data_IF_622368293191
#
_entry.id   IF_622368293191
#
_cell.length_a   1.000
_cell.length_b   1.000
_cell.length_c   1.000
_cell.angle_alpha   90.00
_cell.angle_beta   90.00
_cell.angle_gamma   90.00
#
_symmetry.space_group_name_H-M   'P 1'
#
loop_
_entity.id
_entity.type
_entity.pdbx_description
1 polymer ?
#
# COMPACT_ATOMS: atom_id res chain seq x y z
N UNK A 1 33.28 18.19 12.81
CA UNK A 1 32.92 19.00 11.32
C UNK A 1 32.20 20.07 11.21
N UNK A 2 32.41 21.38 11.56
CA UNK A 2 31.44 22.15 11.08
C UNK A 2 32.26 23.11 9.87
N UNK A 3 31.40 23.17 8.87
CA UNK A 3 31.09 23.77 7.73
C UNK A 3 30.48 25.00 7.90
N UNK A 4 30.93 26.38 7.96
CA UNK A 4 30.34 27.59 7.25
C UNK A 4 30.72 28.01 5.88
N UNK A 5 29.50 28.52 5.20
CA UNK A 5 29.42 28.71 3.89
C UNK A 5 29.64 30.12 3.62
N UNK A 6 29.75 31.33 2.70
CA UNK A 6 29.17 32.60 2.44
C UNK A 6 27.90 32.47 1.74
N UNK A 7 27.78 31.42 0.42
CA UNK A 7 26.82 31.21 0.17
C UNK A 7 26.46 29.74 -0.36
N UNK A 8 25.56 29.07 -0.23
CA UNK A 8 25.30 27.85 -0.17
C UNK A 8 24.15 27.31 -1.73
N UNK A 9 23.65 26.94 -2.41
CA UNK A 9 23.36 26.35 -3.73
C UNK A 9 22.52 25.33 -3.68
N UNK A 10 21.53 24.83 -3.62
CA UNK A 10 21.00 23.48 -3.84
C UNK A 10 20.06 23.41 -4.74
N UNK A 11 20.93 22.30 -5.52
CA UNK A 11 20.05 21.91 -6.83
C UNK A 11 19.03 19.85 -6.82
N UNK A 12 18.62 20.49 -6.92
CA UNK A 12 18.17 18.57 -6.64
C UNK A 12 17.60 17.66 -7.90
N UNK A 13 18.55 17.18 -7.80
CA UNK A 13 18.41 16.02 -9.08
C UNK A 13 17.88 14.87 -8.57
N UNK A 14 15.94 15.03 -8.95
CA UNK A 14 14.75 13.65 -8.80
C UNK A 14 15.00 13.06 -9.50
N UNK A 15 15.87 12.72 -10.65
CA UNK A 15 16.37 11.47 -11.17
C UNK A 15 16.97 10.33 -9.90
N UNK A 16 18.17 10.90 -9.75
CA UNK A 16 19.38 10.65 -9.17
C UNK A 16 18.74 10.17 -7.65
N UNK A 17 17.41 10.95 -6.58
CA UNK A 17 17.78 10.86 -5.58
C UNK A 17 18.61 11.51 -5.02
N UNK A 18 19.56 12.84 -5.17
CA UNK A 18 20.25 13.30 -4.99
C UNK A 18 20.08 15.04 -4.72
N UNK A 19 20.80 15.30 -3.38
CA UNK A 19 20.76 17.08 -3.65
C UNK A 19 21.85 17.14 -3.98
N UNK A 20 22.47 18.11 -4.72
CA UNK A 20 23.37 18.48 -5.03
C UNK A 20 23.63 19.77 -3.88
N UNK A 21 24.70 19.88 -3.12
CA UNK A 21 25.28 21.06 -2.42
C UNK A 21 26.50 21.49 -2.59
N UNK A 22 26.34 22.74 -3.50
CA UNK A 22 27.29 23.77 -3.94
C UNK A 22 27.47 24.65 -2.81
N UNK A 23 28.68 24.73 -1.94
CA UNK A 23 29.30 25.58 -1.70
C UNK A 23 30.18 26.56 -1.94
N UNK A 24 29.76 27.76 -1.76
CA UNK A 24 31.05 29.10 -1.89
C UNK A 24 31.79 30.02 -1.33
N UNK A 25 32.65 30.06 -1.30
CA UNK A 25 33.66 30.54 -0.08
C UNK A 25 33.17 29.88 1.57
N UNK A 26 33.66 28.40 1.39
CA UNK A 26 33.44 27.54 2.31
C UNK A 26 34.88 27.75 3.70
N UNK A 27 34.36 28.14 5.01
CA UNK A 27 35.32 27.28 6.26
C UNK A 27 35.25 26.36 6.65
N UNK A 28 35.68 25.26 6.49
CA UNK A 28 35.80 24.18 7.62
C UNK A 28 36.42 24.19 8.71
N UNK A 29 36.21 24.06 10.05
CA UNK A 29 36.55 24.02 11.21
C UNK A 29 36.45 22.14 11.56
N UNK A 30 37.58 21.74 11.90
CA UNK A 30 38.14 20.36 12.04
C UNK A 30 39.08 20.24 13.78
N UNK A 31 37.83 20.11 14.20
CA UNK A 31 38.54 20.31 16.27
C UNK A 31 39.57 19.08 15.93
N UNK A 32 40.54 19.46 16.30
CA UNK A 32 41.81 19.13 17.02
C UNK A 32 42.67 18.77 15.31
N UNK A 33 42.24 19.30 14.50
CA UNK A 33 43.42 19.42 13.13
C UNK A 33 43.01 20.94 11.97
N UNK A 34 42.26 21.69 12.48
CA UNK A 34 43.03 23.45 12.12
C UNK A 34 41.97 23.82 11.48
N UNK A 35 41.49 24.73 10.55
CA UNK A 35 40.51 25.12 9.57
C UNK A 35 41.15 25.26 8.38
N UNK A 36 39.91 24.72 7.18
CA UNK A 36 40.66 24.93 5.82
C UNK A 36 39.38 26.26 5.14
N UNK A 37 39.93 26.49 4.34
CA UNK A 37 39.44 27.61 3.49
C UNK A 37 39.00 27.37 2.28
N UNK A 38 37.82 26.83 1.45
CA UNK A 38 37.91 26.22 0.07
C UNK A 38 37.20 27.23 -0.39
N UNK A 39 37.47 27.12 -1.65
CA UNK A 39 36.86 28.84 -2.65
C UNK A 39 35.12 27.92 -3.06
N UNK A 40 35.05 26.33 -3.93
CA UNK A 40 34.25 26.24 -4.18
C UNK A 40 33.96 24.56 -3.68
N UNK A 41 32.95 23.90 -3.05
CA UNK A 41 32.89 22.56 -2.45
C UNK A 41 31.66 21.81 -3.28
N UNK A 42 31.36 20.99 -3.60
CA UNK A 42 30.17 19.95 -3.81
C UNK A 42 29.90 19.32 -3.48
N UNK A 43 28.55 18.42 -2.63
CA UNK A 43 28.62 17.55 -1.76
C UNK A 43 27.05 17.07 -2.39
N UNK A 44 27.18 15.80 -2.79
CA UNK A 44 25.85 15.29 -2.83
C UNK A 44 25.62 14.31 -1.57
N UNK A 45 24.49 15.36 -0.89
CA UNK A 45 23.99 14.62 0.12
C UNK A 45 22.64 14.02 -0.42
N UNK A 46 21.93 12.84 -0.04
CA UNK A 46 21.33 11.70 -0.33
C UNK A 46 19.61 12.52 0.45
N UNK A 47 18.81 12.63 -0.43
CA UNK A 47 17.72 13.37 -0.44
C UNK A 47 17.58 12.72 1.19
N UNK A 48 16.72 13.73 2.20
CA UNK A 48 15.77 13.50 3.45
C UNK A 48 14.50 12.60 3.13
N UNK A 49 14.54 11.10 3.08
CA UNK A 49 13.78 10.36 2.51
C UNK A 49 14.07 9.30 1.79
N UNK A 50 14.98 9.75 1.02
CA UNK A 50 15.06 9.19 -0.23
C UNK A 50 13.94 9.60 -1.67
N UNK A 51 14.22 8.66 -2.60
CA UNK A 51 12.71 8.72 -3.15
C UNK A 51 11.93 7.99 -2.50
N UNK A 52 11.23 8.75 -1.22
CA UNK A 52 10.21 8.08 -0.02
C UNK A 52 9.35 7.57 -0.81
N UNK A 53 8.89 6.45 -0.95
CA UNK A 53 7.97 5.94 -1.43
C UNK A 53 6.74 5.79 -0.18
N UNK A 54 5.69 6.87 -0.10
CA UNK A 54 5.11 6.81 0.84
C UNK A 54 3.96 5.30 0.70
N UNK A 55 4.30 4.07 1.42
CA UNK A 55 3.46 3.25 1.77
C UNK A 55 1.80 3.59 1.47
N UNK A 56 1.66 2.57 0.65
CA UNK A 56 0.19 2.82 0.44
C UNK A 56 -0.85 2.74 1.13
N UNK A 57 -0.64 2.54 2.66
CA UNK A 57 -1.28 2.66 3.94
C UNK A 57 -1.07 4.19 4.91
N UNK A 58 -0.15 4.88 4.26
CA UNK A 58 0.09 6.08 4.76
C UNK A 58 -0.81 7.27 3.21
N UNK A 59 -1.13 7.00 2.76
CA UNK A 59 -1.92 7.75 1.46
C UNK A 59 -2.85 7.88 1.27
N UNK A 60 -3.45 9.10 1.27
CA UNK A 60 -5.01 9.34 1.60
C UNK A 60 -5.65 8.82 0.54
N UNK A 61 -7.38 8.31 0.76
CA UNK A 61 -8.16 7.99 -0.44
C UNK A 61 -7.93 8.62 -1.81
N UNK A 62 -8.06 9.61 -1.89
CA UNK A 62 -8.05 10.40 -3.11
C UNK A 62 -6.58 10.04 -3.83
N UNK A 63 -5.55 10.49 -3.35
CA UNK A 63 -4.42 10.10 -3.75
C UNK A 63 -3.99 8.35 -4.33
N UNK A 64 -5.03 7.76 -3.47
CA UNK A 64 -5.22 6.05 -4.05
C UNK A 64 -5.67 6.07 -5.30
N UNK A 65 -7.30 6.80 -5.78
CA UNK A 65 -7.77 6.83 -6.40
C UNK A 65 -7.03 7.25 -7.95
N UNK A 66 -6.33 8.56 -7.42
CA UNK A 66 -5.84 9.12 -9.09
C UNK A 66 -4.30 8.39 -9.07
N UNK A 67 -4.08 7.33 -8.54
CA UNK A 67 -2.48 6.44 -8.34
C UNK A 67 -3.56 5.47 -9.77
N UNK A 68 -4.38 4.67 -9.08
CA UNK A 68 -5.31 4.16 -9.44
C UNK A 68 -5.40 3.95 -11.26
N UNK A 69 -6.26 5.34 -11.30
CA UNK A 69 -7.01 5.81 -12.92
C UNK A 69 -5.51 5.96 -13.65
N UNK A 70 -4.32 6.62 -12.80
CA UNK A 70 -3.45 6.85 -13.63
C UNK A 70 -2.84 5.36 -14.04
N UNK A 71 -2.42 4.60 -13.35
CA UNK A 71 -1.75 3.32 -13.50
C UNK A 71 -3.04 2.47 -14.59
N UNK A 72 -4.32 2.81 -14.59
CA UNK A 72 -4.94 1.82 -15.66
C UNK A 72 -5.27 2.42 -16.74
N UNK A 73 -5.14 4.28 -17.22
CA UNK A 73 -5.10 4.54 -17.72
C UNK A 73 -3.14 4.00 -18.95
N UNK A 74 -2.17 4.04 -18.07
CA UNK A 74 -1.57 3.38 -18.52
C UNK A 74 -1.40 2.34 -19.32
N UNK A 75 -1.69 1.32 -18.80
CA UNK A 75 -1.95 0.11 -18.75
C UNK A 75 -2.90 0.28 -20.65
N UNK A 76 -3.51 0.84 -20.76
CA UNK A 76 -4.83 0.54 -21.55
C UNK A 76 -3.76 1.25 -23.01
N UNK A 77 -2.86 2.50 -22.57
CA UNK A 77 -1.87 3.18 -23.38
C UNK A 77 -0.79 2.21 -24.22
N UNK A 78 -0.64 1.44 -23.10
CA UNK A 78 0.31 0.34 -23.60
C UNK A 78 -0.32 -0.69 -24.62
N UNK A 79 -1.51 -1.59 -23.66
CA UNK A 79 -2.56 -2.42 -25.24
C UNK A 79 -2.45 -1.30 -26.22
N UNK A 80 -2.91 -0.29 -26.43
CA UNK A 80 -2.75 0.09 -27.68
C UNK A 80 -2.02 0.19 -27.98
N UNK A 81 -0.57 0.62 -27.84
CA UNK A 81 0.36 0.51 -28.31
C UNK A 81 0.63 -0.78 -28.99
N UNK A 82 0.68 -2.17 -28.27
CA UNK A 82 0.83 -3.64 -28.62
C UNK A 82 -0.06 -3.90 -29.26
N UNK A 83 -1.30 -3.21 -29.62
CA UNK A 83 -2.43 -3.91 -30.86
C UNK A 83 -1.93 -3.08 -31.90
N UNK A 84 -1.12 -1.90 -31.94
CA UNK A 84 -0.67 -1.00 -33.21
C UNK A 84 0.43 -1.54 -33.64
N UNK A 85 1.46 -1.94 -32.84
CA UNK A 85 2.62 -3.10 -33.61
C UNK A 85 2.32 -4.29 -33.77
N UNK A 86 1.49 -4.81 -33.13
CA UNK A 86 0.90 -6.12 -33.76
C UNK A 86 0.36 -6.11 -35.61
N UNK A 87 -0.52 -4.94 -35.12
CA UNK A 87 -1.24 -5.10 -36.28
C UNK A 87 -0.38 -4.73 -37.67
N UNK A 88 0.41 -3.58 -36.93
CA UNK A 88 1.52 -3.58 -38.34
C UNK A 88 2.57 -4.48 -38.62
N UNK A 89 3.05 -5.03 -37.91
CA UNK A 89 3.78 -6.69 -38.50
C UNK A 89 3.05 -7.92 -38.95
N UNK A 90 1.63 -7.92 -38.31
CA UNK A 90 0.57 -8.42 -38.84
C UNK A 90 0.83 -8.55 -41.11
N UNK A 91 0.55 -6.35 -41.00
CA UNK A 91 0.13 -6.44 -42.46
C UNK A 91 1.72 -6.69 -43.03
N UNK A 92 3.04 -6.10 -42.52
CA UNK A 92 3.89 -6.06 -42.93
C UNK A 92 4.69 -7.91 -43.54
N UNK A 93 3.75 -8.68 -42.69
CA UNK A 93 4.70 -10.34 -43.03
C UNK A 93 5.38 -10.89 -41.77
N UNK A 94 6.50 -9.96 -40.97
CA UNK A 94 6.79 -10.40 -39.80
C UNK A 94 6.38 -10.61 -38.90
N UNK A 95 6.86 -12.35 -38.81
CA UNK A 95 6.41 -13.29 -37.52
C UNK A 95 7.62 -13.65 -36.79
N UNK A 96 8.60 -12.61 -37.63
CA UNK A 96 9.55 -13.61 -36.74
C UNK A 96 9.88 -13.62 -35.27
N UNK A 97 9.19 -13.18 -34.35
CA UNK A 97 9.22 -12.55 -32.95
C UNK A 97 8.19 -13.15 -32.13
N UNK A 98 6.94 -14.01 -32.98
CA UNK A 98 5.75 -14.17 -32.54
C UNK A 98 5.87 -15.61 -31.28
N UNK A 99 7.19 -16.22 -31.31
CA UNK A 99 7.40 -17.40 -30.60
C UNK A 99 8.50 -17.03 -29.15
N UNK A 100 8.91 -15.68 -29.54
CA UNK A 100 10.03 -14.91 -28.18
C UNK A 100 9.69 -14.33 -27.32
N UNK A 101 8.70 -13.53 -27.86
CA UNK A 101 8.35 -11.98 -27.27
C UNK A 101 6.94 -12.55 -25.97
N UNK A 102 6.64 -13.30 -25.36
CA UNK A 102 5.75 -13.62 -24.28
C UNK A 102 6.61 -13.14 -23.42
N UNK A 103 8.29 -12.97 -23.11
CA UNK A 103 9.04 -12.94 -22.19
C UNK A 103 9.32 -11.13 -21.88
N UNK A 104 8.67 -10.28 -23.10
CA UNK A 104 8.74 -8.86 -23.18
C UNK A 104 8.52 -8.52 -21.75
N UNK A 105 7.22 -9.02 -21.05
CA UNK A 105 6.26 -8.58 -20.45
C UNK A 105 7.16 -9.11 -19.10
N UNK A 106 8.42 -8.87 -18.57
CA UNK A 106 9.53 -8.83 -17.71
C UNK A 106 10.39 -7.51 -18.20
N UNK A 107 9.97 -6.66 -18.06
CA UNK A 107 10.95 -5.46 -17.62
C UNK A 107 10.20 -5.21 -16.14
N UNK A 108 10.75 -5.47 -14.86
CA UNK A 108 10.56 -5.55 -13.54
C UNK A 108 11.14 -3.85 -13.77
N UNK A 109 10.40 -3.00 -13.62
CA UNK A 109 10.21 -1.38 -13.89
C UNK A 109 10.57 -1.82 -11.80
N UNK A 110 11.50 -1.47 -11.56
CA UNK A 110 12.01 -1.61 -9.95
C UNK A 110 11.00 -0.70 -9.62
N UNK A 111 10.36 -1.22 -8.80
CA UNK A 111 10.01 -0.71 -7.43
C UNK A 111 8.62 0.75 -7.71
N UNK A 112 7.47 0.51 -8.28
CA UNK A 112 6.05 0.68 -8.16
C UNK A 112 4.97 0.03 -7.24
N UNK A 113 4.58 0.54 -6.79
CA UNK A 113 3.56 0.00 -5.57
C UNK A 113 2.79 -1.08 -6.75
N UNK A 114 2.68 -2.48 -6.39
CA UNK A 114 1.23 -3.24 -7.35
C UNK A 114 -0.23 -2.77 -7.16
N UNK A 115 -1.14 -2.61 -8.70
CA UNK A 115 -1.88 -2.51 -8.25
C UNK A 115 -3.52 -3.08 -7.62
N UNK A 116 -2.78 -4.13 -7.38
CA UNK A 116 -3.44 -5.14 -6.50
C UNK A 116 -3.19 -4.79 -4.76
N UNK A 117 -2.15 -4.03 -4.23
CA UNK A 117 -1.58 -3.66 -3.25
C UNK A 117 -2.91 -2.26 -3.16
N UNK A 118 -2.81 -1.37 -3.92
CA UNK A 118 -3.64 -0.22 -4.23
C UNK A 118 -4.98 -0.62 -4.11
N UNK A 119 -5.37 -1.22 -4.47
CA UNK A 119 -7.00 -1.83 -4.83
C UNK A 119 -7.34 -2.67 -3.28
N UNK A 120 -6.09 -3.16 -2.89
CA UNK A 120 -6.42 -3.83 -1.62
C UNK A 120 -6.87 -2.79 -0.30
N UNK A 121 -5.76 -2.34 0.07
CA UNK A 121 -5.94 -0.51 0.67
C UNK A 121 -6.88 -0.33 0.58
N UNK A 122 -7.55 -0.40 -0.23
CA UNK A 122 -8.86 1.02 -0.48
C UNK A 122 -10.15 0.02 0.13
N UNK A 123 -10.69 -0.81 -0.10
CA UNK A 123 -11.26 -2.13 -0.03
C UNK A 123 -10.84 -2.43 1.61
N UNK A 124 -9.91 -2.27 1.59
CA UNK A 124 -9.22 -2.85 3.67
C UNK A 124 -10.08 -2.02 4.41
N UNK A 125 -9.88 -0.74 4.06
CA UNK A 125 -10.48 0.65 4.70
C UNK A 125 -11.63 0.73 4.98
N UNK A 126 -12.72 0.54 4.10
CA UNK A 126 -14.48 0.32 3.46
C UNK A 126 -14.68 -0.93 4.65
N UNK A 127 -13.91 -2.34 4.31
CA UNK A 127 -14.68 -3.33 4.95
C UNK A 127 -14.32 -3.11 7.02
N UNK A 128 -13.22 -2.62 7.25
CA UNK A 128 -13.03 -2.35 8.77
C UNK A 128 -13.75 -0.61 9.22
N UNK A 129 -14.30 -0.05 8.75
CA UNK A 129 -15.04 0.83 8.98
C UNK A 129 -16.54 0.04 9.23
N UNK A 130 -17.19 -0.71 8.01
CA UNK A 130 -18.25 -1.63 8.35
C UNK A 130 -18.13 -2.53 9.32
N UNK A 131 -17.39 -3.16 9.80
CA UNK A 131 -16.52 -4.16 10.56
C UNK A 131 -17.96 -3.98 11.71
N UNK A 132 -17.39 -2.72 12.74
CA UNK A 132 -18.22 -2.22 13.54
C UNK A 132 -19.72 -2.41 13.64
N UNK A 133 -20.71 -2.53 12.70
CA UNK A 133 -21.99 -3.07 12.71
C UNK A 133 -22.27 -4.44 12.34
N UNK A 134 -21.13 -5.49 11.62
CA UNK A 134 -21.10 -7.32 12.19
C UNK A 134 -20.95 -7.07 14.14
N UNK A 135 -20.11 -6.37 14.71
CA UNK A 135 -19.76 -6.84 15.67
C UNK A 135 -20.89 -6.77 16.35
N UNK A 136 -21.82 -5.45 16.30
CA UNK A 136 -22.75 -4.91 17.39
C UNK A 136 -24.05 -6.24 16.55
N UNK A 137 -24.16 -6.83 15.92
CA UNK A 137 -24.96 -7.66 15.10
C UNK A 137 -24.94 -8.77 16.13
N UNK A 138 -23.59 -9.40 16.37
CA UNK A 138 -22.75 -10.64 16.87
C UNK A 138 -23.22 -10.34 18.34
N UNK A 139 -22.75 -9.10 18.60
CA UNK A 139 -22.65 -8.96 20.21
C UNK A 139 -23.99 -8.76 21.24
N UNK A 140 -24.87 -7.63 20.15
CA UNK A 140 -25.91 -7.86 20.86
C UNK A 140 -27.37 -8.70 21.18
N UNK A 141 -27.82 -9.88 20.73
CA UNK A 141 -28.27 -11.04 21.24
C UNK A 141 -27.28 -12.24 21.83
N UNK A 142 -26.00 -12.32 22.45
CA UNK A 142 -24.90 -12.74 23.03
C UNK A 142 -25.44 -11.93 24.19
N UNK A 143 -25.16 -10.24 24.39
CA UNK A 143 -25.36 -9.71 25.54
C UNK A 143 -26.90 -10.00 26.13
N UNK A 144 -28.10 -10.09 25.44
CA UNK A 144 -29.07 -10.38 25.76
C UNK A 144 -29.51 -11.30 26.30
N UNK A 145 -29.09 -12.75 25.71
CA UNK A 145 -29.13 -13.95 26.21
C UNK A 145 -28.19 -14.51 27.54
N UNK A 146 -27.26 -13.62 27.97
CA UNK A 146 -26.74 -14.04 28.78
C UNK A 146 -26.79 -12.18 30.00
N UNK A 147 -27.83 -12.08 30.07
CA UNK A 147 -27.76 -10.86 30.70
C UNK A 147 -27.42 -11.30 32.20
N UNK A 148 -28.27 -12.08 32.87
CA UNK A 148 -27.81 -13.10 34.24
C UNK A 148 -26.65 -13.36 34.64
N UNK A 149 -25.70 -13.36 33.67
CA UNK A 149 -24.17 -13.78 34.17
C UNK A 149 -23.51 -12.16 34.67
N UNK A 150 -22.12 -12.32 35.45
CA UNK A 150 -21.26 -11.49 35.62
C UNK A 150 -20.76 -10.63 34.23
N UNK A 151 -20.61 -9.38 34.40
CA UNK A 151 -20.22 -8.80 33.08
C UNK A 151 -18.40 -9.26 32.48
N UNK A 152 -17.90 -9.21 33.64
CA UNK A 152 -16.56 -10.31 32.75
C UNK A 152 -16.77 -11.15 31.89
N UNK A 153 -17.31 -12.06 32.46
CA UNK A 153 -18.13 -13.38 31.93
C UNK A 153 -18.49 -13.31 30.14
N UNK A 154 -19.60 -12.41 30.56
CA UNK A 154 -20.10 -11.83 29.08
C UNK A 154 -19.33 -11.22 28.07
N UNK A 155 -18.25 -10.06 28.44
CA UNK A 155 -17.54 -9.84 27.99
C UNK A 155 -16.32 -10.75 27.28
N UNK A 156 -16.09 -11.32 27.87
CA UNK A 156 -15.09 -12.61 26.90
C UNK A 156 -15.89 -13.47 26.50
N UNK A 157 -17.28 -14.22 26.64
CA UNK A 157 -17.81 -14.69 25.76
C UNK A 157 -17.82 -14.63 24.72
N UNK A 158 -18.13 -12.78 24.32
CA UNK A 158 -18.64 -12.18 23.48
C UNK A 158 -17.43 -11.61 22.24
N UNK A 159 -15.93 -11.78 23.10
CA UNK A 159 -14.80 -11.23 22.51
C UNK A 159 -13.81 -11.90 22.03
N UNK A 160 -13.78 -13.24 22.89
CA UNK A 160 -13.02 -13.92 22.45
C UNK A 160 -12.94 -14.91 21.42
N UNK A 161 -14.14 -15.25 20.27
CA UNK A 161 -14.33 -15.62 19.69
C UNK A 161 -14.06 -14.64 18.27
N UNK A 162 -14.26 -13.28 18.54
CA UNK A 162 -13.58 -12.23 17.64
C UNK A 162 -12.41 -12.19 17.46
N UNK A 163 -11.63 -12.18 18.66
CA UNK A 163 -9.98 -12.38 18.77
C UNK A 163 -9.83 -13.23 17.49
N UNK A 164 -10.00 -14.73 18.30
CA UNK A 164 -9.84 -16.34 17.67
C UNK A 164 -10.15 -15.95 16.21
N UNK A 165 -11.31 -16.01 15.61
CA UNK A 165 -11.68 -15.82 14.47
C UNK A 165 -11.55 -14.78 13.27
N UNK A 166 -12.22 -13.82 13.57
CA UNK A 166 -11.83 -12.71 12.63
C UNK A 166 -10.40 -12.43 12.40
N UNK A 167 -9.69 -12.20 13.60
CA UNK A 167 -8.14 -12.08 13.14
C UNK A 167 -7.74 -12.18 12.22
N UNK A 168 -7.27 -13.80 12.51
CA UNK A 168 -6.56 -14.33 11.77
C UNK A 168 -7.13 -14.75 10.09
N UNK A 169 -8.39 -14.38 10.17
CA UNK A 169 -9.55 -14.44 8.87
C UNK A 169 -8.72 -13.65 8.07
N UNK A 170 -8.95 -12.15 8.56
CA UNK A 170 -8.68 -10.58 7.74
C UNK A 170 -6.90 -11.02 7.67
N UNK A 171 -6.01 -11.08 8.67
CA UNK A 171 -4.87 -11.01 8.67
C UNK A 171 -4.18 -11.98 7.38
N UNK A 172 -5.09 -13.61 7.31
CA UNK A 172 -4.82 -14.73 5.87
C UNK A 172 -5.25 -13.53 4.85
N UNK A 173 -6.50 -12.82 4.73
CA UNK A 173 -7.10 -12.22 3.66
C UNK A 173 -6.11 -10.86 2.71
N UNK A 174 -5.66 -10.42 3.61
CA UNK A 174 -4.40 -9.64 3.83
C UNK A 174 -3.30 -9.57 3.14
N UNK A 175 -3.04 -11.07 3.26
CA UNK A 175 -1.57 -11.56 3.14
C UNK A 175 -1.63 -12.37 1.72
N UNK A 176 -3.15 -12.71 1.31
CA UNK A 176 -3.50 -13.12 -0.14
C UNK A 176 -3.52 -12.22 -1.05
N UNK A 177 -4.09 -11.01 -0.74
CA UNK A 177 -4.74 -10.07 -1.44
C UNK A 177 -3.97 -9.05 -1.73
N UNK A 178 -2.53 -9.28 -0.97
CA UNK A 178 -1.28 -8.42 -1.58
C UNK A 178 -0.41 -9.28 -2.37
N UNK A 179 -0.27 -10.75 -2.18
CA UNK A 179 0.22 -11.77 -2.95
C UNK A 179 -0.25 -11.49 -4.52
N UNK A 180 -1.38 -11.26 -4.31
CA UNK A 180 -2.05 -11.31 -5.93
C UNK A 180 -3.03 -12.46 -5.97
N UNK A 181 -2.97 -12.95 -5.32
CA UNK A 181 -3.67 -14.87 -5.59
C UNK A 181 -5.15 -14.95 -5.11
N UNK A 182 -5.80 -13.28 -4.82
CA UNK A 182 -6.97 -13.57 -4.57
C UNK A 182 -7.68 -12.02 -4.90
N UNK A 183 -9.04 -11.71 -5.34
CA UNK A 183 -9.46 -10.46 -6.00
C UNK A 183 -9.56 -9.91 -4.42
N UNK A 184 -8.90 -8.30 -4.32
CA UNK A 184 -9.06 -8.02 -3.19
C UNK A 184 -10.99 -7.46 -2.69
N UNK A 185 -11.42 -7.13 -4.04
CA UNK A 185 -12.70 -6.88 -3.89
C UNK A 185 -13.47 -7.87 -2.75
N UNK A 186 -13.56 -9.10 -2.98
CA UNK A 186 -13.96 -10.12 -2.07
C UNK A 186 -13.39 -10.51 -0.52
N UNK A 187 -12.24 -10.51 -1.09
CA UNK A 187 -11.17 -11.72 0.19
C UNK A 187 -11.51 -10.47 1.41
N UNK A 188 -11.50 -9.49 1.35
CA UNK A 188 -11.97 -8.15 2.51
C UNK A 188 -13.23 -8.22 2.77
N UNK A 189 -14.25 -8.91 2.39
CA UNK A 189 -15.49 -8.48 2.79
C UNK A 189 -15.73 -10.10 3.87
N UNK A 190 -14.80 -10.99 2.96
CA UNK A 190 -15.58 -12.44 3.68
C UNK A 190 -15.30 -12.47 5.29
N UNK A 191 -14.30 -11.73 6.04
CA UNK A 191 -14.36 -11.76 7.55
C UNK A 191 -15.66 -11.08 8.29
N UNK A 192 -16.27 -10.05 7.31
CA UNK A 192 -17.89 -9.45 7.51
C UNK A 192 -18.79 -10.83 7.89
N UNK A 193 -18.41 -11.07 6.31
CA UNK A 193 -19.54 -12.03 5.79
C UNK A 193 -19.74 -13.41 6.95
N UNK A 194 -18.27 -13.77 7.66
CA UNK A 194 -18.31 -14.68 8.46
C UNK A 194 -19.36 -14.20 9.96
N UNK A 195 -18.72 -13.42 10.14
CA UNK A 195 -19.63 -12.30 10.96
C UNK A 195 -20.93 -12.35 11.70
N UNK A 196 -21.18 -11.74 10.28
CA UNK A 196 -23.16 -11.39 9.77
C UNK A 196 -23.67 -13.28 9.69
N UNK A 197 -22.97 -13.90 9.48
CA UNK A 197 -23.14 -15.66 9.30
C UNK A 197 -23.51 -15.66 10.82
N UNK A 198 -22.11 -15.55 11.45
CA UNK A 198 -22.41 -16.10 12.84
C UNK A 198 -23.55 -15.60 14.11
N UNK A 199 -24.12 -14.11 13.52
CA UNK A 199 -24.73 -12.97 14.67
C UNK A 199 -26.17 -13.34 14.46
N UNK A 200 -26.35 -13.94 12.66
CA UNK A 200 -27.57 -14.07 12.15
C UNK A 200 -28.20 -15.11 12.74
N UNK A 201 -26.91 -16.61 13.01
CA UNK A 201 -27.02 -17.85 13.42
C UNK A 201 -28.00 -17.91 15.03
N UNK A 202 -26.99 -17.10 15.78
CA UNK A 202 -27.14 -16.25 17.16
C UNK A 202 -28.41 -15.28 17.26
N UNK A 203 -28.77 -14.79 16.73
CA UNK A 203 -29.96 -13.74 16.41
C UNK A 203 -31.49 -14.98 16.44
N UNK A 204 -31.21 -15.20 15.08
CA UNK A 204 -32.03 -17.01 15.23
C UNK A 204 -32.55 -17.39 16.22
N UNK A 205 -31.55 -17.58 17.10
CA UNK A 205 -31.23 -18.92 18.46
C UNK A 205 -32.47 -17.69 19.49
N UNK A 206 -31.91 -16.74 19.05
CA UNK A 206 -32.36 -15.89 20.59
C UNK A 206 -33.87 -15.62 20.33
N UNK A 207 -34.37 -15.21 18.97
CA UNK A 207 -35.44 -15.15 19.03
C UNK A 207 -36.81 -16.26 19.29
N UNK A 208 -36.05 -17.02 18.74
CA UNK A 208 -36.86 -18.76 18.64
C UNK A 208 -36.69 -19.28 20.28
N UNK A 209 -36.05 -18.65 21.43
CA UNK A 209 -36.28 -19.04 22.89
C UNK A 209 -36.90 -17.91 23.94
#
# INVERSE_FOLDING_TARGET
VTAQARKANLEFDATQGKILLKLTDCHLDVPGRGSMWMAEETRALPLPGGLNRTKARHMSIETLKHKLGQENQRQQQIEEQQIVQACFRMTTGDFADWTTNETAKTTPRKSRIKPTVLRTEMHSRIAFSSSCFFFVLLGAPLAITQARRQVLTNFLTCFLPIIIVYYPVVMLCISQSRAGKVDPAWAMWIGNGVLFLAGSIMFRRCCRN
#
